data_IF_193835895301
#
_entry.id   IF_193835895301
#
_cell.length_a   1.000
_cell.length_b   1.000
_cell.length_c   1.000
_cell.angle_alpha   90.00
_cell.angle_beta   90.00
_cell.angle_gamma   90.00
#
_symmetry.space_group_name_H-M   'P 1'
#
loop_
_entity.id
_entity.type
_entity.pdbx_description
1 polymer ?
#
# COMPACT_ATOMS: atom_id res chain seq x y z
N UNK A 1 6.66 0.01 -1.86
CA UNK A 1 6.33 -0.08 -3.12
C UNK A 1 6.73 -0.52 -4.21
N UNK A 2 5.75 -1.73 -5.25
CA UNK A 2 6.46 -2.45 -5.94
C UNK A 2 5.99 -1.82 -8.03
N UNK A 3 6.88 -1.37 -8.59
CA UNK A 3 6.80 -0.79 -9.85
C UNK A 3 7.51 -1.40 -10.54
N UNK A 4 7.75 -0.95 -12.18
CA UNK A 4 8.41 -1.12 -12.87
C UNK A 4 9.73 -0.55 -12.34
N UNK A 5 10.73 -1.35 -13.62
CA UNK A 5 12.24 -1.18 -12.81
C UNK A 5 12.79 -0.08 -13.33
N UNK A 6 12.20 0.65 -14.53
CA UNK A 6 12.42 2.06 -15.32
C UNK A 6 11.37 3.07 -14.36
N UNK A 7 10.54 2.54 -12.89
CA UNK A 7 9.70 3.59 -12.90
C UNK A 7 10.30 3.92 -11.46
N UNK A 8 11.81 3.16 -10.85
CA UNK A 8 11.90 2.70 -9.59
C UNK A 8 12.38 4.33 -9.17
N UNK A 9 13.51 4.63 -10.32
CA UNK A 9 14.51 5.56 -9.46
C UNK A 9 13.74 6.95 -9.71
N UNK A 10 12.40 7.05 -10.72
CA UNK A 10 11.83 8.36 -10.42
C UNK A 10 10.61 7.91 -8.88
N UNK A 11 10.38 7.35 -8.83
CA UNK A 11 9.41 7.13 -7.89
C UNK A 11 10.67 6.97 -6.62
N UNK A 12 11.45 7.38 -6.05
CA UNK A 12 12.67 7.46 -5.27
C UNK A 12 12.63 8.88 -4.90
N UNK A 13 12.97 9.64 -6.15
CA UNK A 13 13.14 11.26 -6.06
C UNK A 13 11.92 11.76 -5.82
N UNK A 14 10.73 11.38 -6.02
CA UNK A 14 9.82 11.82 -5.29
C UNK A 14 9.35 11.63 -4.09
N UNK A 15 9.75 10.10 -3.41
CA UNK A 15 9.10 9.94 -2.15
C UNK A 15 10.02 10.65 -1.13
N UNK A 16 11.77 10.50 -1.72
CA UNK A 16 12.97 11.60 -1.16
C UNK A 16 12.30 13.09 -0.88
N UNK A 17 12.16 13.70 -2.10
CA UNK A 17 11.90 15.22 -1.63
C UNK A 17 10.87 15.31 -0.81
N UNK A 18 9.90 14.19 -0.69
CA UNK A 18 8.95 14.82 0.25
C UNK A 18 9.24 13.84 1.98
N UNK A 19 10.38 13.80 1.97
CA UNK A 19 11.07 13.59 3.20
C UNK A 19 10.86 12.34 3.55
N UNK A 20 10.52 11.52 2.60
CA UNK A 20 11.05 9.60 3.04
C UNK A 20 12.42 9.34 2.95
N UNK A 21 12.36 8.52 4.15
CA UNK A 21 14.11 7.42 3.83
C UNK A 21 13.41 6.56 2.86
N UNK A 22 14.12 6.23 1.81
CA UNK A 22 13.89 5.19 0.96
C UNK A 22 14.98 4.31 0.87
N UNK A 23 15.12 2.90 0.35
CA UNK A 23 16.04 2.28 -0.19
C UNK A 23 15.39 1.55 -1.20
N UNK A 24 16.15 1.79 -2.59
CA UNK A 24 15.94 0.96 -3.78
C UNK A 24 16.37 -0.25 -4.66
N UNK A 25 15.48 -1.36 -4.46
CA UNK A 25 15.93 -1.88 -5.21
C UNK A 25 15.95 -2.04 -6.86
N UNK A 26 16.48 -1.22 -7.37
CA UNK A 26 16.10 -0.78 -9.20
C UNK A 26 15.55 -2.05 -10.26
N UNK A 27 16.74 -3.15 -9.55
CA UNK A 27 16.48 -4.18 -10.87
C UNK A 27 15.38 -5.17 -10.86
N UNK A 28 14.78 -4.73 -9.39
CA UNK A 28 13.64 -5.82 -8.94
C UNK A 28 12.36 -4.68 -9.16
N UNK A 29 12.68 -3.48 -9.30
CA UNK A 29 11.48 -2.13 -9.44
C UNK A 29 10.97 -2.07 -7.64
N UNK A 30 11.35 -2.42 -6.62
CA UNK A 30 10.95 -2.88 -5.19
C UNK A 30 11.53 -1.30 -4.30
N UNK A 31 10.93 -0.51 -3.74
CA UNK A 31 10.92 0.61 -3.22
C UNK A 31 10.51 0.37 -1.87
N UNK A 32 11.27 0.35 -0.72
CA UNK A 32 10.91 0.23 0.79
C UNK A 32 11.44 1.76 1.59
N UNK A 33 10.72 1.91 2.21
CA UNK A 33 10.80 3.44 2.80
C UNK A 33 10.08 3.41 3.83
N UNK A 34 10.72 4.55 4.96
CA UNK A 34 10.10 5.26 6.30
C UNK A 34 9.10 6.29 5.46
N UNK A 35 7.73 6.29 6.03
CA UNK A 35 7.35 7.77 6.11
C UNK A 35 7.81 8.56 7.11
N UNK A 36 7.94 9.84 6.99
CA UNK A 36 8.10 11.15 7.67
C UNK A 36 7.14 10.79 8.96
N UNK A 37 7.53 11.01 10.27
CA UNK A 37 6.42 11.13 11.45
C UNK A 37 5.35 12.05 11.34
N UNK A 38 5.31 13.59 10.86
CA UNK A 38 4.59 14.50 10.64
C UNK A 38 3.47 14.53 9.46
N UNK A 39 3.78 13.47 8.69
CA UNK A 39 3.01 13.05 7.39
C UNK A 39 1.75 13.20 7.81
N UNK A 40 0.59 13.77 6.42
CA UNK A 40 -0.67 14.33 6.38
C UNK A 40 -1.46 12.94 5.87
N UNK A 41 -2.40 12.25 5.75
CA UNK A 41 -3.08 11.60 4.89
C UNK A 41 -3.16 11.98 3.57
N UNK A 42 -2.89 13.06 3.01
CA UNK A 42 -2.35 13.45 1.40
C UNK A 42 -1.24 12.65 0.82
N UNK A 43 0.05 12.76 1.80
CA UNK A 43 0.77 12.21 1.41
C UNK A 43 0.92 10.30 0.81
N UNK A 44 0.18 10.42 2.33
CA UNK A 44 -0.30 8.67 1.40
C UNK A 44 -0.82 8.74 0.07
N UNK A 45 -1.61 9.38 -0.34
CA UNK A 45 -2.31 9.23 -1.10
C UNK A 45 -1.56 9.55 -2.63
N UNK A 46 -0.37 10.54 -2.33
CA UNK A 46 0.56 10.88 -3.36
C UNK A 46 1.26 10.00 -4.16
N UNK A 47 1.44 9.09 -2.74
CA UNK A 47 2.43 8.18 -3.09
C UNK A 47 1.83 6.93 -3.82
N UNK A 48 0.60 6.85 -3.90
CA UNK A 48 -0.11 5.74 -3.85
C UNK A 48 -0.21 6.12 -5.98
N UNK A 49 -0.63 7.51 -5.62
CA UNK A 49 -0.59 7.41 -7.23
C UNK A 49 0.42 7.89 -8.20
N UNK A 50 1.06 8.36 -7.65
CA UNK A 50 2.94 8.30 -7.86
C UNK A 50 3.09 6.56 -8.41
N UNK A 51 2.76 5.72 -7.50
CA UNK A 51 3.30 4.25 -7.61
C UNK A 51 2.08 3.95 -9.24
N UNK A 52 0.61 4.40 -8.75
CA UNK A 52 -0.18 3.47 -10.45
C UNK A 52 0.51 4.02 -11.34
N UNK A 53 0.62 5.74 -11.71
CA UNK A 53 1.57 6.19 -12.57
C UNK A 53 2.31 5.48 -13.28
N UNK A 54 3.18 4.47 -12.42
CA UNK A 54 4.45 4.02 -13.08
C UNK A 54 3.95 2.51 -13.26
N UNK A 55 2.79 2.35 -13.16
CA UNK A 55 2.26 0.35 -13.28
C UNK A 55 2.42 -0.68 -12.35
N UNK A 56 2.48 0.34 -11.28
CA UNK A 56 2.81 -0.30 -9.90
C UNK A 56 1.81 -0.31 -8.85
N UNK A 57 2.36 -0.72 -7.49
CA UNK A 57 1.53 -0.84 -6.74
C UNK A 57 2.51 -0.12 -5.16
N UNK A 58 1.36 0.69 -4.09
CA UNK A 58 2.09 1.13 -3.39
C UNK A 58 1.34 0.32 -1.73
N UNK A 59 2.00 -0.15 -0.71
CA UNK A 59 1.34 -0.68 0.11
C UNK A 59 1.95 0.14 1.86
N UNK A 60 1.06 0.60 2.25
CA UNK A 60 1.19 1.12 4.21
C UNK A 60 1.58 -0.09 4.60
N UNK A 61 2.56 0.14 5.70
CA UNK A 61 2.42 -1.09 6.81
C UNK A 61 2.93 0.09 8.00
N UNK A 62 1.88 0.11 9.06
CA UNK A 62 1.88 1.13 9.89
C UNK A 62 0.39 0.80 10.37
N UNK A 63 0.19 1.46 11.91
CA UNK A 63 -0.79 1.04 13.08
C UNK A 63 -1.51 1.67 12.96
N UNK A 64 -2.06 2.45 11.74
CA UNK A 64 -3.86 3.10 11.37
C UNK A 64 -4.49 2.72 10.80
N UNK A 65 -5.08 1.84 11.09
CA UNK A 65 -6.22 1.06 10.10
C UNK A 65 -7.36 2.05 9.62
N UNK A 66 -7.15 3.18 9.71
CA UNK A 66 -7.65 4.09 8.80
C UNK A 66 -7.81 4.19 7.53
N UNK A 67 -6.89 4.05 6.97
CA UNK A 67 -6.66 3.60 5.16
C UNK A 67 -6.45 2.33 4.90
N UNK A 68 -7.17 1.81 3.77
CA UNK A 68 -6.95 0.46 2.97
C UNK A 68 -5.32 0.22 2.84
N UNK A 69 -4.43 -0.52 3.55
CA UNK A 69 -3.28 -0.27 3.17
C UNK A 69 -3.09 -1.24 2.01
N UNK A 70 -3.57 -2.04 1.32
CA UNK A 70 -3.22 -2.39 0.03
C UNK A 70 -4.05 -2.17 -1.05
N UNK A 71 -5.00 -0.81 -1.19
CA UNK A 71 -5.58 -0.02 -2.01
C UNK A 71 -5.85 -0.82 -2.84
N UNK A 72 -6.95 -1.67 -2.38
CA UNK A 72 -7.58 -2.90 -3.09
C UNK A 72 -8.85 -2.63 -3.97
N UNK A 73 -9.20 -2.97 -5.43
CA UNK A 73 -9.96 -2.53 -5.83
C UNK A 73 -11.19 -3.18 -5.54
N UNK A 74 -12.12 -2.09 -5.35
CA UNK A 74 -13.59 -2.56 -4.51
C UNK A 74 -14.63 -4.02 -4.99
N UNK A 75 -14.00 -4.54 -6.50
CA UNK A 75 -15.18 -5.55 -6.90
C UNK A 75 -13.92 -7.03 -6.38
N UNK A 76 -12.72 -6.54 -6.20
CA UNK A 76 -11.44 -7.62 -5.92
C UNK A 76 -11.74 -8.07 -4.28
N UNK A 77 -11.94 -6.90 -3.47
CA UNK A 77 -12.36 -6.58 -1.86
C UNK A 77 -14.02 -7.48 -1.74
N UNK A 78 -14.85 -7.47 -2.52
CA UNK A 78 -16.19 -8.28 -2.61
C UNK A 78 -16.10 -9.65 -2.64
N UNK A 79 -14.87 -10.01 -4.04
CA UNK A 79 -14.52 -11.52 -3.56
C UNK A 79 -13.80 -11.74 -2.88
N UNK A 80 -12.90 -11.18 -1.58
CA UNK A 80 -12.12 -11.65 -0.83
C UNK A 80 -12.84 -12.02 0.37
N UNK A 81 -13.65 -10.59 0.79
CA UNK A 81 -15.03 -11.33 1.45
C UNK A 81 -15.37 -12.23 1.42
N UNK A 82 -16.00 -12.38 0.05
CA UNK A 82 -16.88 -13.95 0.07
C UNK A 82 -15.89 -15.11 0.07
N UNK A 83 -14.75 -14.88 -0.09
CA UNK A 83 -13.64 -16.19 0.16
C UNK A 83 -14.07 -16.29 2.07
N UNK A 84 -13.67 -15.19 2.35
CA UNK A 84 -13.07 -15.54 3.71
C UNK A 84 -14.57 -15.94 4.45
N UNK A 85 -15.63 -15.54 3.74
CA UNK A 85 -16.99 -15.74 4.61
C UNK A 85 -16.89 -17.68 4.59
N UNK A 86 -16.66 -17.82 3.37
CA UNK A 86 -16.52 -19.54 3.23
C UNK A 86 -15.72 -20.44 3.90
N UNK A 87 -14.70 -19.67 3.75
CA UNK A 87 -13.63 -20.63 4.88
C UNK A 87 -13.17 -20.18 6.41
N UNK A 88 -13.77 -19.28 7.09
CA UNK A 88 -14.11 -18.97 8.13
C UNK A 88 -15.44 -18.31 8.39
N UNK A 89 -16.19 -18.88 8.93
CA UNK A 89 -17.99 -18.32 9.08
C UNK A 89 -18.18 -18.06 9.98
N UNK A 90 -17.34 -18.45 11.06
CA UNK A 90 -17.23 -18.06 12.58
C UNK A 90 -16.25 -16.76 12.90
N UNK A 91 -15.13 -15.96 11.81
CA UNK A 91 -14.82 -15.29 11.52
C UNK A 91 -13.66 -15.36 13.07
N UNK A 92 -13.57 -16.59 13.36
CA UNK A 92 -12.08 -16.97 14.07
C UNK A 92 -10.90 -16.81 13.95
N UNK A 93 -10.12 -16.67 12.38
CA UNK A 93 -9.19 -16.41 11.96
C UNK A 93 -8.46 -14.66 11.36
N UNK A 94 -8.28 -14.18 12.98
CA UNK A 94 -7.77 -12.83 12.59
C UNK A 94 -8.77 -11.90 11.80
N UNK A 95 -9.81 -11.96 13.23
CA UNK A 95 -11.06 -10.78 12.51
C UNK A 95 -10.27 -9.28 12.98
N UNK A 96 -10.43 -8.49 11.98
CA UNK A 96 -10.36 -7.33 11.53
C UNK A 96 -9.22 -6.73 10.80
N UNK A 97 -8.37 -7.84 10.72
CA UNK A 97 -7.02 -7.21 9.65
C UNK A 97 -7.07 -6.97 8.15
N UNK A 98 -7.45 -7.90 7.57
CA UNK A 98 -7.64 -7.68 6.31
C UNK A 98 -8.79 -6.90 5.56
N UNK A 99 -9.55 -6.98 6.48
CA UNK A 99 -11.02 -6.06 6.03
C UNK A 99 -11.42 -5.48 7.23
N UNK A 100 -11.09 -3.96 7.00
CA UNK A 100 -11.34 -3.13 8.15
C UNK A 100 -13.62 -3.26 8.56
N UNK A 101 -13.93 -3.81 9.79
CA UNK A 101 -15.00 -3.49 9.52
C UNK A 101 -15.31 -1.75 9.85
N UNK A 102 -16.38 -1.04 8.72
CA UNK A 102 -16.38 0.08 9.49
C UNK A 102 -18.01 0.39 10.07
#
# INVERSE_FOLDING_TARGET
ASLTPSGAVRFCEIATERGCAVQCQTRFGIVRGLLPSDRNDNLTQELRDAARKKGGSFVLIGDNHSIDPFDYDPLMLTYMRKIKAKLDPDNILSPGKLFPTN
#
